data_IF_200672719022
#
_entry.id   IF_200672719022
#
_cell.length_a   1.000
_cell.length_b   1.000
_cell.length_c   1.000
_cell.angle_alpha   90.00
_cell.angle_beta   90.00
_cell.angle_gamma   90.00
#
_symmetry.space_group_name_H-M   'P 1'
#
loop_
_entity.id
_entity.type
_entity.pdbx_description
1 polymer ?
#
# COMPACT_ATOMS: atom_id res chain seq x y z
N UNK A 1 -19.58 31.93 -28.56
CA UNK A 1 -20.64 31.35 -29.44
C UNK A 1 -21.50 30.58 -28.35
N UNK A 2 -22.35 31.10 -27.64
CA UNK A 2 -23.01 29.81 -26.95
C UNK A 2 -23.35 28.94 -27.58
N UNK A 3 -23.37 27.61 -26.52
CA UNK A 3 -24.23 26.78 -26.51
C UNK A 3 -24.58 27.11 -25.04
N UNK A 4 -26.02 27.85 -25.37
CA UNK A 4 -27.25 28.37 -23.65
C UNK A 4 -27.58 26.60 -24.28
N UNK A 5 -27.90 25.74 -22.87
CA UNK A 5 -28.17 24.49 -23.24
C UNK A 5 -27.51 23.24 -23.20
N UNK A 6 -26.86 22.41 -23.08
CA UNK A 6 -26.67 20.90 -22.73
C UNK A 6 -28.46 20.71 -22.29
N UNK A 7 -28.89 20.22 -22.59
CA UNK A 7 -30.10 19.40 -22.05
C UNK A 7 -29.30 18.12 -21.63
N UNK A 8 -29.56 17.44 -20.19
CA UNK A 8 -29.03 16.93 -19.82
C UNK A 8 -27.17 16.88 -19.01
N UNK A 9 -26.82 16.39 -17.64
CA UNK A 9 -25.62 16.25 -18.26
C UNK A 9 -25.21 14.99 -18.15
N UNK A 10 -23.85 15.51 -18.89
CA UNK A 10 -23.40 14.33 -20.05
C UNK A 10 -22.33 13.63 -18.70
N UNK A 11 -22.62 12.28 -19.50
CA UNK A 11 -22.16 10.73 -18.35
C UNK A 11 -20.74 10.89 -18.84
N UNK A 12 -19.54 10.77 -17.98
CA UNK A 12 -18.39 10.51 -18.85
C UNK A 12 -18.23 9.20 -17.46
N UNK A 13 -17.65 7.78 -18.27
CA UNK A 13 -17.60 7.23 -17.90
C UNK A 13 -15.65 7.08 -17.45
N UNK A 14 -15.72 6.80 -16.45
CA UNK A 14 -14.08 7.51 -15.87
C UNK A 14 -13.49 5.86 -15.64
N UNK A 15 -14.07 4.97 -16.27
CA UNK A 15 -12.82 3.94 -16.86
C UNK A 15 -11.85 4.32 -17.82
N UNK A 16 -12.61 5.26 -18.93
CA UNK A 16 -11.55 5.59 -20.02
C UNK A 16 -10.60 6.96 -19.62
N UNK A 17 -10.79 7.89 -18.43
CA UNK A 17 -10.11 8.94 -18.34
C UNK A 17 -9.18 8.15 -16.77
N UNK A 18 -7.78 8.71 -17.37
CA UNK A 18 -7.06 8.69 -16.13
C UNK A 18 -6.96 10.03 -15.72
N UNK A 19 -7.43 10.34 -14.56
CA UNK A 19 -7.55 12.13 -14.02
C UNK A 19 -6.01 12.18 -13.48
N UNK A 20 -5.63 13.64 -14.08
CA UNK A 20 -4.15 14.14 -13.41
C UNK A 20 -4.14 14.13 -12.23
N UNK A 21 -2.96 12.83 -11.29
CA UNK A 21 -3.62 13.64 -9.95
C UNK A 21 -2.93 15.17 -9.05
N UNK A 22 -2.39 15.88 -9.94
CA UNK A 22 -2.32 17.51 -9.55
C UNK A 22 -3.83 18.40 -9.72
N UNK A 23 -4.31 17.76 -10.70
CA UNK A 23 -5.93 18.52 -10.52
C UNK A 23 -6.12 17.99 -9.73
N UNK A 24 -6.69 16.92 -9.86
CA UNK A 24 -7.70 15.58 -9.25
C UNK A 24 -7.13 16.51 -7.22
N UNK A 25 -6.27 16.99 -7.29
CA UNK A 25 -5.95 17.33 -5.61
C UNK A 25 -6.42 19.14 -5.75
N UNK A 26 -7.37 19.33 -6.51
CA UNK A 26 -7.16 20.78 -6.28
C UNK A 26 -8.80 20.99 -5.60
N UNK A 27 -9.40 19.82 -5.15
CA UNK A 27 -10.29 19.41 -4.20
C UNK A 27 -9.73 18.94 -3.45
N UNK A 28 -9.57 19.53 -2.07
CA UNK A 28 -9.61 18.62 -0.17
C UNK A 28 -10.90 17.73 -0.68
N UNK A 29 -9.47 16.31 0.12
CA UNK A 29 -10.69 15.21 0.27
C UNK A 29 -11.51 15.06 0.90
N UNK A 30 -11.86 15.69 1.63
CA UNK A 30 -13.18 16.16 2.79
C UNK A 30 -14.43 16.22 2.09
N UNK A 31 -14.00 17.63 1.06
CA UNK A 31 -14.98 17.93 -0.03
C UNK A 31 -15.70 17.22 -1.19
N UNK A 32 -14.16 16.23 -1.60
CA UNK A 32 -14.24 15.67 -2.73
C UNK A 32 -15.40 14.18 -2.26
N UNK A 33 -14.79 13.45 -1.39
CA UNK A 33 -15.63 12.61 -0.68
C UNK A 33 -16.80 12.78 -0.59
N UNK A 34 -16.93 14.15 0.48
CA UNK A 34 -18.58 14.47 0.56
C UNK A 34 -19.53 15.03 -0.30
N UNK A 35 -18.91 15.45 -1.60
CA UNK A 35 -19.54 15.68 -2.70
C UNK A 35 -19.43 14.94 -3.50
N UNK A 36 -18.68 13.58 -3.73
CA UNK A 36 -18.32 12.61 -4.53
C UNK A 36 -18.06 13.52 -6.01
N UNK A 37 -16.94 14.10 -6.04
CA UNK A 37 -16.64 15.01 -6.65
C UNK A 37 -14.95 14.88 -6.94
N UNK A 38 -14.59 14.99 -8.45
CA UNK A 38 -13.16 14.67 -9.01
C UNK A 38 -12.81 16.06 -9.78
N UNK A 39 -12.06 16.41 -9.97
CA UNK A 39 -11.13 17.38 -11.43
C UNK A 39 -10.79 16.42 -11.95
N UNK A 40 -10.94 16.35 -13.45
CA UNK A 40 -10.55 15.88 -14.38
C UNK A 40 -9.58 16.24 -15.69
N UNK A 41 -9.94 17.65 -15.70
CA UNK A 41 -9.20 17.96 -16.92
C UNK A 41 -9.17 19.50 -16.59
N UNK A 42 -8.74 20.36 -17.15
CA UNK A 42 -8.59 21.96 -17.26
C UNK A 42 -8.01 22.40 -18.77
N UNK A 43 -9.03 23.18 -19.30
CA UNK A 43 -8.77 23.68 -20.94
C UNK A 43 -9.14 24.92 -20.71
N UNK A 44 -8.82 25.81 -21.24
CA UNK A 44 -8.81 27.60 -21.44
C UNK A 44 -9.04 28.10 -20.70
N UNK A 45 -8.52 27.28 -19.09
CA UNK A 45 -8.59 28.26 -18.04
C UNK A 45 -10.10 27.74 -17.18
N UNK A 46 -10.63 26.87 -17.92
CA UNK A 46 -11.81 26.30 -17.14
C UNK A 46 -11.51 24.49 -16.72
N UNK A 47 -11.81 24.29 -15.28
CA UNK A 47 -11.54 23.21 -14.65
C UNK A 47 -13.03 21.93 -14.72
N UNK A 48 -12.69 21.32 -15.77
CA UNK A 48 -13.68 20.11 -15.26
C UNK A 48 -13.83 19.16 -14.47
N UNK A 49 -15.23 19.13 -13.82
CA UNK A 49 -15.01 18.44 -12.42
C UNK A 49 -16.24 17.26 -12.58
N UNK A 50 -15.84 16.40 -12.48
CA UNK A 50 -16.84 14.88 -13.09
C UNK A 50 -17.50 14.91 -11.11
N UNK A 51 -19.11 14.64 -11.05
CA UNK A 51 -19.84 14.63 -9.91
C UNK A 51 -20.57 13.81 -10.02
N UNK A 52 -21.05 12.64 -9.09
CA UNK A 52 -22.14 11.79 -8.79
C UNK A 52 -23.56 12.32 -8.83
N UNK A 53 -23.87 13.76 -8.30
CA UNK A 53 -24.39 14.69 -8.70
C UNK A 53 -24.51 16.01 -8.91
N UNK A 54 -24.88 16.65 -10.51
CA UNK A 54 -24.31 17.79 -10.92
C UNK A 54 -25.15 18.88 -10.93
N UNK A 55 -26.59 18.20 -10.06
CA UNK A 55 -27.37 19.38 -9.66
C UNK A 55 -27.69 19.76 -8.06
N UNK A 56 -26.68 19.46 -7.50
CA UNK A 56 -26.40 19.92 -6.21
C UNK A 56 -26.14 21.72 -6.03
N UNK A 57 -26.30 22.33 -5.92
CA UNK A 57 -26.06 23.92 -5.64
C UNK A 57 -25.38 23.65 -4.46
N UNK A 58 -25.35 23.43 -3.24
CA UNK A 58 -24.09 23.60 -1.88
C UNK A 58 -22.91 23.16 -2.34
N UNK A 59 -22.75 21.56 -3.35
CA UNK A 59 -21.47 20.90 -3.65
C UNK A 59 -20.91 22.12 -4.73
N UNK A 60 -22.17 22.88 -6.01
CA UNK A 60 -21.07 23.39 -6.80
C UNK A 60 -21.08 24.65 -6.22
N UNK A 61 -21.43 25.50 -5.27
CA UNK A 61 -20.69 26.34 -4.50
C UNK A 61 -19.55 26.52 -3.77
N UNK A 62 -19.56 25.35 -3.23
CA UNK A 62 -18.54 24.59 -2.12
C UNK A 62 -16.89 24.32 -3.34
N UNK A 63 -17.07 23.85 -3.99
CA UNK A 63 -16.40 23.76 -5.36
C UNK A 63 -15.85 24.74 -6.19
N UNK A 64 -16.40 25.58 -6.63
CA UNK A 64 -16.39 26.84 -7.72
C UNK A 64 -15.49 27.79 -5.87
N UNK A 65 -16.10 28.32 -4.79
CA UNK A 65 -15.48 28.54 -3.71
C UNK A 65 -13.93 28.56 -3.60
N UNK A 66 -13.83 26.96 -3.79
CA UNK A 66 -12.47 26.11 -3.57
C UNK A 66 -11.20 26.47 -4.76
N UNK A 67 -12.34 26.03 -5.73
CA UNK A 67 -11.04 26.54 -7.07
C UNK A 67 -11.08 27.55 -7.69
N UNK A 68 -11.63 28.78 -7.04
CA UNK A 68 -12.06 30.43 -7.46
C UNK A 68 -12.04 30.87 -8.85
N UNK A 69 -13.26 29.73 -9.40
CA UNK A 69 -13.94 29.77 -10.74
C UNK A 69 -15.28 28.91 -10.71
N UNK A 70 -15.80 28.99 -11.55
CA UNK A 70 -17.00 28.29 -11.88
C UNK A 70 -16.29 26.97 -12.26
N UNK A 71 -16.61 25.36 -12.42
CA UNK A 71 -15.78 24.60 -12.92
C UNK A 71 -17.72 24.09 -14.18
N UNK A 72 -16.85 23.63 -14.76
CA UNK A 72 -17.62 22.54 -15.58
C UNK A 72 -17.78 21.41 -15.61
N UNK A 73 -19.43 21.08 -15.23
CA UNK A 73 -19.41 20.21 -14.29
C UNK A 73 -20.42 18.60 -15.31
N UNK A 74 -19.43 17.62 -14.90
CA UNK A 74 -20.50 16.10 -15.89
C UNK A 74 -20.40 15.43 -14.70
N UNK A 75 -21.64 14.50 -15.06
CA UNK A 75 -21.98 13.15 -14.45
C UNK A 75 -21.11 12.15 -14.38
N UNK A 76 -20.75 11.60 -13.07
CA UNK A 76 -20.50 10.30 -13.24
C UNK A 76 -20.52 9.08 -12.16
N UNK A 77 -20.48 7.81 -12.24
CA UNK A 77 -20.99 7.09 -11.37
C UNK A 77 -20.10 7.33 -9.31
N UNK A 78 -21.02 7.25 -9.05
CA UNK A 78 -20.46 7.84 -7.45
C UNK A 78 -19.52 6.99 -7.02
N UNK A 79 -19.84 5.77 -7.51
CA UNK A 79 -18.55 4.41 -6.76
C UNK A 79 -17.43 4.52 -7.99
N UNK A 80 -17.49 4.84 -9.05
CA UNK A 80 -16.42 5.24 -9.62
C UNK A 80 -15.24 6.21 -9.75
N UNK A 81 -16.46 7.15 -8.89
CA UNK A 81 -15.56 8.29 -8.40
C UNK A 81 -14.69 7.78 -6.91
N UNK A 82 -15.62 7.11 -6.05
CA UNK A 82 -14.94 6.68 -5.02
C UNK A 82 -13.46 5.87 -5.10
N UNK A 83 -13.82 5.08 -5.97
CA UNK A 83 -12.77 4.12 -6.51
C UNK A 83 -11.17 5.04 -6.65
N UNK A 84 -11.82 6.30 -7.84
CA UNK A 84 -10.64 6.85 -8.15
C UNK A 84 -10.24 7.77 -6.91
N UNK A 85 -11.03 8.17 -5.88
CA UNK A 85 -10.80 9.18 -5.06
C UNK A 85 -9.80 7.76 -3.57
N UNK A 86 -10.20 7.09 -3.97
CA UNK A 86 -9.03 5.93 -2.96
C UNK A 86 -8.38 5.38 -3.39
N UNK A 87 -7.81 5.94 -4.86
CA UNK A 87 -6.55 5.63 -5.88
C UNK A 87 -5.70 6.29 -5.18
N UNK A 88 -6.65 8.28 -5.16
CA UNK A 88 -5.84 9.37 -5.40
C UNK A 88 -5.29 9.79 -3.99
N UNK A 89 -6.58 9.45 -2.74
CA UNK A 89 -5.83 10.01 -1.11
C UNK A 89 -5.51 8.66 -0.72
N UNK A 90 -5.42 7.55 -1.33
CA UNK A 90 -5.04 6.31 -1.01
C UNK A 90 -3.12 7.06 -0.83
N UNK A 91 -2.90 8.08 -1.15
CA UNK A 91 -1.83 8.76 -0.16
C UNK A 91 -2.69 10.12 0.59
N UNK A 92 -2.74 9.60 1.91
CA UNK A 92 -3.20 10.84 3.24
C UNK A 92 -2.14 11.81 3.21
N UNK A 93 -2.14 12.82 2.66
CA UNK A 93 -1.69 14.14 2.89
C UNK A 93 -1.24 14.18 4.39
N UNK A 94 -0.64 14.21 4.82
CA UNK A 94 1.09 14.42 6.14
C UNK A 94 -0.18 14.82 7.24
N UNK A 95 -0.78 14.00 7.58
CA UNK A 95 -0.21 13.82 9.09
C UNK A 95 0.92 13.32 9.68
N UNK A 96 1.78 13.91 10.50
CA UNK A 96 3.18 13.14 10.89
C UNK A 96 2.87 11.42 11.47
N UNK A 97 3.87 10.76 10.40
CA UNK A 97 3.97 9.53 10.64
C UNK A 97 4.01 9.18 12.08
N UNK A 98 2.79 8.22 13.15
CA UNK A 98 3.52 7.83 13.76
C UNK A 98 4.40 6.73 14.28
N UNK A 99 5.50 6.55 14.50
CA UNK A 99 5.94 5.49 14.44
C UNK A 99 6.73 5.02 16.23
N UNK A 100 5.94 4.30 16.54
CA UNK A 100 6.46 3.16 17.54
C UNK A 100 7.01 2.41 18.28
N UNK A 101 8.08 2.38 18.55
CA UNK A 101 9.30 1.72 18.74
C UNK A 101 9.19 0.53 20.22
N UNK A 102 9.33 -0.32 19.66
CA UNK A 102 9.27 -1.83 21.22
C UNK A 102 11.06 -2.61 20.89
N UNK A 103 11.83 -1.53 21.93
CA UNK A 103 13.14 -2.09 22.19
C UNK A 103 13.20 -3.11 23.48
N UNK A 104 13.99 -3.61 23.12
CA UNK A 104 14.41 -4.79 24.07
C UNK A 104 15.39 -4.07 24.81
N UNK A 105 15.27 -4.82 26.43
CA UNK A 105 16.28 -4.13 27.41
C UNK A 105 17.38 -4.56 27.09
N UNK A 106 18.52 -3.49 27.38
CA UNK A 106 19.86 -4.24 26.71
C UNK A 106 20.68 -3.56 25.81
N UNK A 107 21.72 -3.87 25.52
CA UNK A 107 22.37 -3.12 25.23
C UNK A 107 22.34 -3.09 22.93
N UNK A 108 21.06 -4.05 23.18
CA UNK A 108 20.43 -4.38 21.49
C UNK A 108 19.78 -3.03 21.04
N UNK A 109 19.03 -2.66 22.31
CA UNK A 109 18.07 -1.15 22.39
C UNK A 109 18.71 -0.30 21.91
N UNK A 110 20.00 0.48 21.97
CA UNK A 110 20.74 2.04 21.32
C UNK A 110 21.21 1.94 20.03
N UNK A 111 21.34 0.20 19.19
CA UNK A 111 21.06 -0.02 17.76
C UNK A 111 19.84 0.03 17.22
N UNK A 112 18.59 -0.22 18.17
CA UNK A 112 17.53 0.05 17.13
C UNK A 112 16.99 1.25 17.45
N UNK A 113 17.13 1.95 18.84
CA UNK A 113 16.50 3.50 18.98
C UNK A 113 17.42 4.40 17.92
N UNK A 114 18.23 3.88 17.17
CA UNK A 114 19.49 4.49 16.45
C UNK A 114 18.99 4.77 14.78
N UNK A 115 18.61 3.15 14.80
CA UNK A 115 17.69 2.74 13.56
C UNK A 115 16.43 3.27 13.59
N UNK A 116 15.31 3.45 14.95
CA UNK A 116 14.40 3.84 15.00
C UNK A 116 14.11 5.60 14.54
N UNK A 117 14.91 6.21 15.12
CA UNK A 117 15.49 7.49 14.66
C UNK A 117 15.52 8.05 13.42
N UNK A 118 16.74 7.25 12.74
CA UNK A 118 16.72 7.17 11.59
C UNK A 118 15.80 7.26 10.42
N UNK A 119 14.88 6.15 10.93
CA UNK A 119 14.04 6.14 9.69
C UNK A 119 12.89 6.84 10.15
N UNK A 120 12.52 7.24 11.29
CA UNK A 120 12.00 8.46 11.42
C UNK A 120 12.04 9.65 10.93
N UNK A 121 13.40 10.20 10.36
CA UNK A 121 13.73 11.24 9.76
C UNK A 121 13.68 10.66 8.59
N UNK A 122 13.61 9.84 7.84
CA UNK A 122 13.39 9.66 6.66
C UNK A 122 11.96 9.39 5.94
N UNK A 123 11.21 8.71 6.78
CA UNK A 123 9.51 9.16 7.04
C UNK A 123 8.92 10.16 7.42
N UNK A 124 9.52 10.79 7.70
CA UNK A 124 9.02 12.45 8.25
C UNK A 124 8.10 11.89 9.91
N UNK A 125 8.72 11.10 10.88
CA UNK A 125 7.75 10.47 11.55
C UNK A 125 7.89 10.58 12.99
N UNK A 126 7.01 11.31 13.89
CA UNK A 126 7.30 11.20 15.46
C UNK A 126 7.49 9.84 15.77
N UNK A 127 8.54 9.54 16.64
CA UNK A 127 9.09 8.72 16.81
C UNK A 127 9.13 8.20 18.46
N UNK A 128 7.85 7.26 18.87
CA UNK A 128 7.72 7.17 20.10
C UNK A 128 8.09 6.29 20.72
N UNK A 129 8.56 5.64 22.28
CA UNK A 129 8.99 4.55 22.85
C UNK A 129 7.57 4.30 23.34
N UNK A 130 7.41 2.50 22.59
CA UNK A 130 6.59 1.96 23.61
C UNK A 130 6.92 1.18 24.88
N UNK A 131 6.85 0.88 26.02
CA UNK A 131 6.48 -0.83 26.86
C UNK A 131 5.45 -1.59 26.14
N UNK A 132 6.52 -2.34 25.57
CA UNK A 132 5.44 -3.41 24.91
C UNK A 132 5.85 -4.78 25.49
N UNK A 133 6.06 -5.01 27.30
CA UNK A 133 5.47 -6.04 28.44
C UNK A 133 4.25 -5.75 28.06
N UNK A 134 3.61 -7.75 28.48
CA UNK A 134 2.93 -8.02 28.28
C UNK A 134 2.09 -8.46 27.16
N UNK A 135 2.97 -8.38 25.71
CA UNK A 135 2.04 -8.38 24.84
C UNK A 135 0.71 -7.51 23.73
N UNK A 136 0.39 -8.24 22.62
CA UNK A 136 -0.02 -7.19 21.80
C UNK A 136 -1.63 -6.86 22.76
N UNK A 137 -2.54 -7.55 23.28
CA UNK A 137 -3.56 -7.78 23.86
C UNK A 137 -3.27 -6.57 24.94
N UNK A 138 -2.60 -6.09 25.64
CA UNK A 138 -1.98 -5.58 26.86
C UNK A 138 -1.91 -4.14 26.36
N UNK A 139 -1.22 -4.24 24.94
CA UNK A 139 -0.50 -3.19 23.91
C UNK A 139 -2.17 -2.27 23.48
N UNK A 140 -3.09 -3.17 22.90
CA UNK A 140 -4.58 -2.94 21.85
C UNK A 140 -5.37 -1.98 23.75
N UNK A 141 -5.20 -2.44 24.68
CA UNK A 141 -5.92 -2.27 25.80
C UNK A 141 -5.25 -0.59 26.55
N UNK A 142 -3.95 -0.75 26.41
CA UNK A 142 -3.63 0.96 26.67
C UNK A 142 -3.62 1.92 26.09
N UNK A 143 -3.57 1.35 24.45
CA UNK A 143 -3.81 2.58 23.42
C UNK A 143 -5.05 2.40 23.18
N UNK A 144 -5.95 2.06 22.69
CA UNK A 144 -7.34 2.39 22.83
C UNK A 144 -7.51 2.55 20.75
N UNK A 145 -7.01 2.77 20.54
CA UNK A 145 -7.12 3.13 18.80
C UNK A 145 -5.80 2.74 18.05
N UNK A 146 -5.98 3.00 16.88
CA UNK A 146 -4.61 2.45 16.27
C UNK A 146 -3.00 3.52 16.56
N UNK A 147 -2.58 3.52 18.19
CA UNK A 147 -1.29 4.62 18.09
C UNK A 147 -0.74 5.03 17.31
N UNK A 148 -0.09 4.27 16.17
CA UNK A 148 0.84 4.33 15.16
C UNK A 148 0.33 3.85 13.82
N UNK A 149 1.10 4.71 12.92
CA UNK A 149 0.77 3.86 11.63
C UNK A 149 1.79 2.93 10.88
N UNK A 150 3.06 2.75 12.36
CA UNK A 150 4.21 2.02 11.98
C UNK A 150 4.81 1.23 13.24
N UNK A 151 4.74 -0.09 13.54
CA UNK A 151 5.36 -0.36 14.90
C UNK A 151 6.94 -1.30 14.27
N UNK A 152 7.59 -0.65 15.14
CA UNK A 152 9.26 -1.51 15.09
C UNK A 152 9.33 -1.75 16.36
N UNK A 153 9.73 -3.37 15.94
CA UNK A 153 10.18 -4.47 16.25
C UNK A 153 11.23 -4.83 16.49
N UNK A 154 12.42 -4.93 17.58
CA UNK A 154 13.46 -6.09 17.67
C UNK A 154 13.76 -7.00 17.78
N UNK A 155 14.87 -7.87 18.09
CA UNK A 155 14.71 -9.19 18.33
C UNK A 155 14.02 -9.81 19.59
N UNK A 156 14.14 -9.49 20.68
CA UNK A 156 13.32 -9.99 21.88
C UNK A 156 11.68 -9.35 22.28
N UNK A 157 11.37 -8.40 20.95
CA UNK A 157 9.80 -7.81 21.44
C UNK A 157 8.55 -9.08 20.04
N UNK A 158 9.37 -10.27 19.93
CA UNK A 158 8.75 -11.18 19.13
C UNK A 158 7.19 -11.76 19.64
N UNK A 159 7.44 -11.75 20.58
CA UNK A 159 5.78 -12.00 21.51
C UNK A 159 4.49 -10.92 20.67
N UNK A 160 4.62 -9.74 20.37
CA UNK A 160 4.17 -8.77 19.08
C UNK A 160 3.23 -9.74 18.09
N UNK A 161 4.26 -10.08 17.68
CA UNK A 161 4.66 -10.66 15.94
C UNK A 161 3.54 -11.49 15.46
N UNK A 162 3.49 -12.53 16.76
CA UNK A 162 2.21 -13.64 15.84
C UNK A 162 0.74 -13.10 16.61
N UNK A 163 0.70 -12.76 17.30
CA UNK A 163 -0.60 -11.97 17.79
C UNK A 163 -1.09 -11.11 16.82
N UNK A 164 -0.18 -10.16 16.16
CA UNK A 164 -0.37 -9.40 14.92
C UNK A 164 -0.96 -9.83 13.90
N UNK A 165 0.07 -10.60 13.23
CA UNK A 165 0.07 -11.99 11.45
C UNK A 165 -1.63 -12.94 11.95
N UNK A 166 -1.65 -12.90 13.05
CA UNK A 166 -2.66 -13.73 13.18
C UNK A 166 -3.93 -13.07 13.69
N UNK A 167 -3.91 -11.60 13.67
CA UNK A 167 -5.22 -10.68 14.08
C UNK A 167 -5.98 -10.32 12.68
N UNK A 168 -7.33 -11.16 12.68
CA UNK A 168 -8.08 -10.33 11.74
C UNK A 168 -7.82 -9.33 10.87
N UNK A 169 -8.30 -8.92 9.86
CA UNK A 169 -8.14 -7.36 9.54
C UNK A 169 -9.08 -6.50 9.68
N UNK A 170 -10.30 -6.85 10.88
CA UNK A 170 -11.26 -6.07 10.82
C UNK A 170 -10.99 -5.62 12.31
N UNK A 171 -9.92 -6.22 13.14
CA UNK A 171 -9.15 -5.71 14.25
C UNK A 171 -9.43 -4.56 14.43
N UNK A 172 -10.17 -3.17 15.02
CA UNK A 172 -9.93 -2.01 15.42
C UNK A 172 -8.40 -1.85 16.08
N UNK A 173 -7.83 -1.11 15.86
CA UNK A 173 -6.76 -1.15 17.20
C UNK A 173 -5.58 -1.09 16.69
N UNK A 174 -5.21 -1.81 15.34
CA UNK A 174 -4.07 -2.28 14.88
C UNK A 174 -2.50 -1.23 14.21
N UNK A 175 -1.35 -1.30 14.22
CA UNK A 175 -0.93 -0.55 13.41
C UNK A 175 -1.04 -0.89 11.78
N UNK A 176 -1.43 0.23 10.82
CA UNK A 176 -1.43 -0.12 9.64
C UNK A 176 -0.04 -0.87 9.05
N UNK A 177 1.55 -0.96 9.80
CA UNK A 177 2.36 -1.76 9.50
C UNK A 177 3.39 -2.37 10.68
N UNK A 178 4.22 -3.33 10.07
CA UNK A 178 4.92 -3.87 11.30
C UNK A 178 6.38 -4.24 10.40
N UNK A 179 6.87 -3.64 11.02
CA UNK A 179 8.88 -3.54 10.65
C UNK A 179 9.67 -4.52 11.69
N UNK A 180 9.61 -5.64 11.32
CA UNK A 180 10.49 -6.19 12.14
C UNK A 180 11.95 -6.13 11.63
N UNK A 181 13.13 -5.76 12.81
CA UNK A 181 14.15 -5.36 12.74
C UNK A 181 15.14 -6.41 13.82
N UNK A 182 15.26 -7.98 13.26
CA UNK A 182 16.23 -8.18 14.55
C UNK A 182 17.44 -7.88 14.34
N UNK A 183 18.39 -7.31 12.98
CA UNK A 183 19.71 -6.96 12.55
C UNK A 183 19.16 -5.52 11.64
N UNK A 184 19.36 -4.52 12.51
CA UNK A 184 19.08 -3.31 11.66
C UNK A 184 20.19 -2.90 11.00
N UNK A 185 19.60 -2.63 9.95
CA UNK A 185 20.48 -2.16 8.39
C UNK A 185 20.44 -0.81 7.80
N UNK A 186 21.27 -0.34 8.09
CA UNK A 186 21.67 1.16 7.58
C UNK A 186 22.47 1.97 6.83
N UNK A 187 22.41 2.51 5.78
CA UNK A 187 21.72 3.36 5.03
C UNK A 187 20.33 2.41 4.12
N UNK A 188 19.31 2.49 4.13
CA UNK A 188 18.29 1.75 3.36
C UNK A 188 18.36 1.92 2.02
N UNK A 189 19.75 1.62 1.32
CA UNK A 189 19.90 1.86 -0.68
C UNK A 189 18.90 0.37 -1.05
N UNK A 190 19.02 -0.96 -0.71
CA UNK A 190 17.99 -1.94 -1.48
C UNK A 190 17.38 -2.25 -0.82
N UNK A 191 15.80 -2.00 -1.29
CA UNK A 191 14.45 -2.63 -0.74
C UNK A 191 14.06 -3.75 -2.21
N UNK A 192 13.70 -5.14 -1.40
CA UNK A 192 13.01 -6.16 -1.91
C UNK A 192 11.53 -5.93 -1.38
N UNK A 193 10.73 -5.67 -2.62
CA UNK A 193 9.42 -5.78 -2.59
C UNK A 193 9.27 -7.08 -3.16
N UNK A 194 8.19 -7.72 -2.77
CA UNK A 194 7.34 -8.74 -2.68
C UNK A 194 6.19 -8.73 -3.11
N UNK A 195 6.38 -8.60 -4.42
CA UNK A 195 4.59 -8.89 -4.94
C UNK A 195 3.85 -10.28 -5.13
N UNK A 196 2.91 -10.31 -4.62
CA UNK A 196 2.17 -11.69 -4.74
C UNK A 196 0.63 -11.49 -5.59
N UNK A 197 0.31 -10.16 -6.13
CA UNK A 197 -0.29 -10.60 -7.44
C UNK A 197 -2.28 -9.85 -6.80
N UNK A 198 -2.18 -9.53 -5.49
CA UNK A 198 -2.92 -9.46 -4.75
C UNK A 198 -3.12 -7.87 -4.69
N UNK A 199 -4.61 -7.54 -4.31
CA UNK A 199 -4.78 -5.90 -3.93
C UNK A 199 -3.88 -5.14 -2.83
N UNK A 200 -3.91 -5.87 -1.93
CA UNK A 200 -2.88 -6.12 -1.00
C UNK A 200 -1.46 -5.39 -1.49
N UNK A 201 -1.00 -5.44 -2.27
CA UNK A 201 0.41 -5.66 -2.86
C UNK A 201 0.35 -4.10 -2.56
N UNK A 202 -0.32 -2.87 -3.46
CA UNK A 202 -0.47 -2.11 -3.45
C UNK A 202 -0.33 -1.04 -2.04
N UNK A 203 -0.44 -1.66 -0.91
CA UNK A 203 -0.30 -0.91 0.27
C UNK A 203 1.68 -1.18 0.94
N UNK A 204 2.41 -2.42 0.18
CA UNK A 204 3.63 -2.44 -0.03
C UNK A 204 3.97 -1.62 -0.36
N UNK A 205 3.70 -1.37 -1.74
CA UNK A 205 4.43 -0.27 -2.91
C UNK A 205 3.81 1.10 -2.21
N UNK A 206 3.08 1.02 -1.91
CA UNK A 206 3.15 2.56 -0.98
C UNK A 206 4.03 3.17 0.10
N UNK A 207 4.28 2.09 0.68
CA UNK A 207 5.44 1.96 1.76
C UNK A 207 6.88 1.97 1.01
N UNK A 208 7.14 1.34 0.04
CA UNK A 208 8.46 1.29 -0.15
C UNK A 208 8.20 2.55 -0.84
N UNK A 209 7.54 3.77 -1.60
CA UNK A 209 7.55 4.90 -2.08
C UNK A 209 7.59 5.93 -1.19
N UNK A 210 7.29 5.56 0.41
CA UNK A 210 7.71 6.43 1.45
C UNK A 210 9.54 6.16 1.82
N UNK A 211 9.35 5.14 1.54
CA UNK A 211 11.12 4.45 2.11
C UNK A 211 12.01 5.21 0.99
N UNK A 212 11.79 4.94 -0.08
CA UNK A 212 12.71 5.08 -1.32
C UNK A 212 13.21 6.27 -1.36
N UNK A 213 14.57 6.45 -1.70
CA UNK A 213 14.98 8.06 -2.09
C UNK A 213 15.43 8.24 -3.67
N UNK A 214 15.33 9.10 -4.18
CA UNK A 214 15.52 9.61 -6.01
C UNK A 214 16.73 9.05 -5.99
N UNK A 215 17.68 8.39 -6.71
CA UNK A 215 19.01 8.34 -7.06
C UNK A 215 20.19 8.00 -5.63
N UNK A 216 19.28 7.09 -4.39
CA UNK A 216 20.13 6.51 -3.63
C UNK A 216 19.46 5.52 -2.82
N UNK A 217 18.25 4.77 -3.60
CA UNK A 217 17.63 3.61 -2.82
C UNK A 217 17.13 2.59 -4.90
N UNK A 218 17.93 1.74 -4.61
CA UNK A 218 17.58 0.64 -5.71
C UNK A 218 16.19 -0.31 -4.94
N UNK A 219 15.36 -0.20 -5.88
CA UNK A 219 13.97 -1.00 -5.94
C UNK A 219 13.78 -2.81 -6.26
N UNK A 220 14.16 -3.53 -5.96
CA UNK A 220 13.85 -5.54 -6.48
C UNK A 220 12.65 -5.79 -6.41
N UNK A 221 11.77 -5.48 -7.11
CA UNK A 221 10.27 -6.34 -7.17
C UNK A 221 10.01 -7.83 -7.57
N UNK A 222 9.90 -8.28 -6.89
CA UNK A 222 9.83 -9.89 -6.60
C UNK A 222 8.55 -10.40 -7.23
N UNK A 223 8.19 -10.81 -8.15
CA UNK A 223 6.68 -11.26 -8.56
C UNK A 223 6.87 -12.70 -8.64
N UNK A 224 5.99 -13.54 -7.58
CA UNK A 224 6.77 -14.66 -7.31
C UNK A 224 5.29 -15.47 -7.53
N UNK A 225 5.44 -16.24 -8.48
CA UNK A 225 4.05 -17.39 -8.85
C UNK A 225 4.20 -18.40 -8.71
N UNK A 226 3.42 -18.77 -8.03
CA UNK A 226 2.97 -20.57 -7.60
C UNK A 226 2.82 -21.32 -8.75
N UNK A 227 3.40 -22.34 -8.47
CA UNK A 227 3.42 -23.28 -9.26
C UNK A 227 2.09 -23.83 -9.90
N UNK A 228 1.58 -23.61 -11.49
CA UNK A 228 -0.26 -24.06 -11.33
C UNK A 228 -0.56 -25.30 -10.81
N UNK A 229 -1.25 -25.33 -10.46
CA UNK A 229 -2.00 -26.30 -9.34
C UNK A 229 -1.95 -28.08 -9.92
N UNK A 230 -0.68 -28.23 -10.84
CA UNK A 230 -1.10 -29.49 -11.45
C UNK A 230 -0.71 -30.68 -10.90
N UNK A 231 -1.71 -31.67 -10.34
CA UNK A 231 -1.76 -33.15 -10.20
C UNK A 231 -0.82 -33.55 -9.10
N UNK A 232 -1.36 -32.92 -7.46
CA UNK A 232 -0.92 -34.36 -6.61
C UNK A 232 -2.65 -34.52 -5.92
N UNK A 233 -3.38 -35.67 -6.75
CA UNK A 233 -4.75 -36.42 -5.92
C UNK A 233 -4.03 -36.45 -4.51
N UNK A 234 -5.04 -36.02 -3.59
CA UNK A 234 -4.81 -35.74 -2.10
C UNK A 234 -6.33 -34.88 -1.81
N UNK A 235 -7.46 -35.36 -2.02
CA UNK A 235 -8.58 -34.56 -1.23
C UNK A 235 -8.26 -34.00 -0.32
N UNK A 236 -8.84 -32.45 -0.43
CA UNK A 236 -9.20 -31.33 0.01
C UNK A 236 -9.66 -30.61 -1.05
N UNK A 237 -11.10 -30.05 -0.78
CA UNK A 237 -12.10 -30.14 -1.47
C UNK A 237 -11.24 -28.18 -2.85
N UNK A 238 -11.50 -28.78 -4.15
CA UNK A 238 -11.90 -27.49 -5.07
C UNK A 238 -12.62 -26.76 -4.56
N UNK A 239 -12.50 -25.24 -3.95
CA UNK A 239 -13.27 -24.17 -4.15
C UNK A 239 -12.45 -23.47 -4.71
N UNK A 240 -13.49 -22.55 -5.79
CA UNK A 240 -12.76 -21.93 -6.76
C UNK A 240 -12.36 -20.74 -5.68
N UNK A 241 -11.64 -19.84 -7.14
CA UNK A 241 -11.34 -19.02 -7.27
C UNK A 241 -10.00 -17.84 -6.26
N UNK A 242 -8.80 -17.90 -7.20
CA UNK A 242 -7.79 -17.40 -7.13
C UNK A 242 -7.25 -17.23 -8.69
N UNK A 243 -7.09 -16.24 -9.24
CA UNK A 243 -6.73 -15.86 -10.79
C UNK A 243 -5.37 -16.27 -10.66
N UNK A 244 -4.71 -16.47 -9.53
CA UNK A 244 -3.25 -16.95 -9.51
C UNK A 244 -3.03 -18.39 -10.01
N UNK A 245 -4.04 -19.33 -9.68
CA UNK A 245 -4.03 -20.66 -10.08
C UNK A 245 -3.90 -21.16 -11.16
N UNK A 246 -4.41 -20.35 -11.98
CA UNK A 246 -4.52 -20.94 -13.19
C UNK A 246 -3.59 -20.12 -14.78
N UNK A 247 -2.70 -19.49 -13.78
CA UNK A 247 -1.56 -18.23 -14.88
C UNK A 247 -0.30 -19.07 -14.79
N UNK A 248 0.14 -19.91 -15.72
CA UNK A 248 1.70 -19.52 -15.79
C UNK A 248 2.41 -18.34 -16.33
N UNK A 249 3.80 -18.54 -16.23
CA UNK A 249 4.63 -17.01 -16.45
C UNK A 249 4.10 -16.61 -17.96
N UNK A 250 3.50 -17.30 -18.71
CA UNK A 250 2.91 -16.19 -19.98
C UNK A 250 1.96 -15.31 -19.52
N UNK A 251 0.99 -15.88 -18.98
CA UNK A 251 -0.07 -15.21 -18.68
C UNK A 251 0.16 -13.85 -17.71
N UNK A 252 1.24 -13.97 -17.24
CA UNK A 252 1.50 -12.30 -16.42
C UNK A 252 2.60 -11.46 -17.51
N UNK A 253 2.88 -12.25 -18.41
CA UNK A 253 3.69 -10.96 -19.31
C UNK A 253 2.47 -10.47 -20.06
N UNK A 254 1.20 -11.09 -19.90
CA UNK A 254 -0.16 -10.21 -20.14
C UNK A 254 -0.63 -9.14 -19.42
N UNK A 255 -0.37 -7.71 -20.18
CA UNK A 255 -0.55 -6.75 -19.34
C UNK A 255 -2.17 -7.01 -18.94
N UNK A 256 -3.04 -7.65 -19.41
CA UNK A 256 -4.19 -7.91 -18.98
C UNK A 256 -4.78 -8.64 -17.62
N UNK A 257 -4.01 -9.47 -17.19
CA UNK A 257 -4.03 -9.98 -16.31
C UNK A 257 -4.15 -8.75 -14.73
N UNK A 258 -4.57 -9.18 -13.12
CA UNK A 258 -4.76 -8.16 -12.13
C UNK A 258 -3.38 -7.75 -11.70
N UNK A 259 -2.55 -9.33 -11.89
CA UNK A 259 -0.69 -9.03 -11.41
C UNK A 259 -0.21 -8.27 -12.19
N UNK A 260 -0.93 -8.44 -13.74
CA UNK A 260 0.22 -7.68 -14.67
C UNK A 260 -0.52 -6.30 -14.54
N UNK A 261 -1.01 -5.53 -14.18
CA UNK A 261 -1.71 -4.57 -13.77
C UNK A 261 -1.36 -3.96 -12.79
N UNK A 262 -1.25 -4.17 -11.64
CA UNK A 262 -0.32 -4.01 -10.57
C UNK A 262 0.84 -4.18 -10.29
N UNK A 263 1.51 -4.99 -10.88
CA UNK A 263 3.24 -4.82 -11.38
C UNK A 263 3.42 -3.12 -12.34
N UNK A 264 2.64 -3.38 -13.34
CA UNK A 264 2.47 -2.21 -14.35
C UNK A 264 2.19 -0.98 -13.54
N UNK A 265 1.48 -0.84 -12.70
CA UNK A 265 1.39 0.13 -11.85
C UNK A 265 2.16 0.05 -10.72
N UNK A 266 2.78 -0.48 -10.29
CA UNK A 266 4.03 -0.15 -9.15
C UNK A 266 5.50 0.34 -9.62
N UNK A 267 5.81 -0.65 -11.21
CA UNK A 267 6.63 -0.07 -12.05
C UNK A 267 6.76 1.42 -12.39
N UNK A 268 5.47 1.66 -12.56
CA UNK A 268 4.94 3.22 -12.94
C UNK A 268 5.64 4.17 -12.19
N UNK A 269 5.04 4.03 -10.48
CA UNK A 269 5.30 4.83 -10.10
C UNK A 269 6.50 4.48 -9.21
N UNK A 270 7.07 3.80 -9.12
CA UNK A 270 8.34 3.74 -8.98
C UNK A 270 9.38 4.71 -10.36
N UNK A 271 8.95 4.57 -10.98
CA UNK A 271 9.33 5.10 -12.95
C UNK A 271 9.54 7.01 -12.22
N UNK A 272 7.92 7.32 -11.77
CA UNK A 272 7.66 8.60 -11.86
C UNK A 272 8.19 9.48 -10.56
N UNK A 273 8.75 8.50 -9.70
CA UNK A 273 9.69 9.09 -8.55
C UNK A 273 11.02 9.31 -8.89
N UNK A 274 11.51 8.57 -10.08
CA UNK A 274 12.91 8.49 -10.67
C UNK A 274 13.56 7.35 -9.34
N UNK A 275 12.87 6.73 -9.07
CA UNK A 275 13.93 5.29 -8.73
C UNK A 275 13.91 4.26 -9.05
N UNK A 276 15.21 4.15 -9.01
CA UNK A 276 15.95 2.90 -9.93
C UNK A 276 15.21 1.68 -9.56
N UNK A 277 14.58 0.82 -10.14
CA UNK A 277 13.92 -0.44 -9.94
C UNK A 277 14.13 -1.29 -11.00
N UNK A 278 14.04 -2.58 -10.48
CA UNK A 278 13.97 -4.14 -11.22
C UNK A 278 13.01 -4.71 -10.85
N UNK A 279 12.35 -5.01 -12.33
CA UNK A 279 11.45 -6.37 -12.08
C UNK A 279 12.15 -7.89 -12.27
N UNK A 280 11.70 -8.58 -11.38
CA UNK A 280 11.99 -10.30 -11.06
C UNK A 280 10.94 -10.85 -11.22
N UNK A 281 10.81 -12.00 -12.11
CA UNK A 281 9.62 -12.71 -12.62
C UNK A 281 10.25 -14.07 -11.68
N UNK A 282 10.06 -14.80 -11.01
CA UNK A 282 10.19 -16.02 -10.63
C UNK A 282 8.92 -17.22 -10.57
N UNK A 283 9.00 -18.43 -10.98
CA UNK A 283 8.37 -19.72 -10.45
C UNK A 283 8.81 -20.32 -9.53
N UNK A 284 7.65 -20.73 -8.89
CA UNK A 284 8.00 -22.26 -7.83
C UNK A 284 7.35 -21.79 -6.88
N UNK A 285 7.77 -22.57 -5.50
CA UNK A 285 7.51 -21.89 -4.58
C UNK A 285 7.91 -20.73 -3.55
N UNK A 286 7.17 -19.64 -3.27
CA UNK A 286 7.08 -18.60 -3.02
C UNK A 286 8.67 -18.46 -2.29
N UNK A 287 8.65 -19.25 -0.79
CA UNK A 287 9.52 -19.47 -0.06
C UNK A 287 10.83 -19.43 0.04
N UNK A 288 10.82 -20.63 -1.16
CA UNK A 288 11.69 -20.98 -2.03
C UNK A 288 12.76 -19.90 -2.84
N UNK A 289 12.15 -19.31 -3.37
CA UNK A 289 12.34 -18.38 -4.14
C UNK A 289 13.05 -16.97 -3.64
N UNK A 290 12.06 -16.58 -2.68
CA UNK A 290 12.41 -15.47 -1.47
C UNK A 290 13.81 -15.45 -1.66
N UNK A 291 13.82 -17.05 -0.55
CA UNK A 291 15.16 -17.65 -0.03
C UNK A 291 16.19 -17.18 -1.09
N UNK A 292 15.99 -18.02 -2.14
CA UNK A 292 16.93 -17.54 -2.88
C UNK A 292 16.99 -15.70 -3.47
N UNK A 293 16.76 -15.37 -3.57
CA UNK A 293 16.76 -13.80 -4.01
C UNK A 293 17.67 -13.69 -2.35
N UNK A 294 17.51 -13.51 -1.49
CA UNK A 294 17.86 -12.88 -0.03
C UNK A 294 19.06 -13.57 -0.15
N UNK A 295 19.40 -14.20 -0.59
CA UNK A 295 21.21 -14.99 -0.31
C UNK A 295 21.58 -14.99 -1.26
N UNK A 296 21.61 -14.16 -2.57
CA UNK A 296 21.98 -13.70 -3.55
C UNK A 296 22.28 -12.27 -3.64
N UNK A 297 21.34 -11.44 -2.76
CA UNK A 297 21.35 -10.15 -2.59
C UNK A 297 21.25 -9.19 -1.73
N UNK A 298 22.17 -8.34 -1.59
CA UNK A 298 22.49 -7.60 -0.32
C UNK A 298 21.24 -6.58 0.17
N UNK A 299 20.23 -6.89 0.19
CA UNK A 299 18.93 -6.50 0.28
C UNK A 299 19.11 -6.25 2.14
N UNK A 300 18.87 -4.56 2.08
CA UNK A 300 19.20 -3.99 3.34
C UNK A 300 17.58 -3.77 4.38
N UNK A 301 16.06 -4.08 3.44
CA UNK A 301 15.02 -3.94 3.89
C UNK A 301 14.12 -4.84 2.78
N UNK A 302 13.34 -5.83 3.75
CA UNK A 302 12.39 -6.26 2.96
C UNK A 302 10.70 -5.68 3.15
N UNK A 303 9.71 -5.54 2.01
CA UNK A 303 8.69 -5.23 1.98
C UNK A 303 7.92 -5.83 1.48
N UNK A 304 6.53 -6.49 2.23
CA UNK A 304 5.31 -7.23 1.53
C UNK A 304 4.20 -6.78 2.18
N UNK A 305 2.71 -7.04 1.48
CA UNK A 305 1.97 -7.08 1.89
C UNK A 305 1.30 -8.58 2.93
N UNK A 306 0.51 -7.74 4.19
CA UNK A 306 0.06 -8.62 4.97
C UNK A 306 -0.95 -9.45 3.92
N UNK A 307 -1.15 -10.83 3.50
CA UNK A 307 -2.07 -11.28 2.61
C UNK A 307 -3.36 -11.93 3.55
N UNK A 308 -4.28 -11.55 3.27
CA UNK A 308 -5.89 -12.02 4.47
C UNK A 308 -6.23 -13.06 3.20
N UNK A 309 -6.91 -14.32 3.49
CA UNK A 309 -7.18 -15.41 2.72
C UNK A 309 -6.68 -16.70 3.00
N UNK A 310 -7.65 -17.83 2.97
CA UNK A 310 -7.90 -19.17 3.24
C UNK A 310 -7.25 -19.76 2.54
N UNK A 311 -6.04 -20.57 2.35
CA UNK A 311 -5.04 -20.69 1.61
C UNK A 311 -3.54 -20.37 1.16
N UNK A 312 -3.07 -20.85 1.83
CA UNK A 312 -1.69 -21.42 2.33
C UNK A 312 -0.50 -19.97 2.41
N UNK A 313 -0.46 -18.88 1.71
CA UNK A 313 0.10 -17.88 1.53
C UNK A 313 0.04 -16.58 2.78
N UNK A 314 -1.07 -17.24 3.78
CA UNK A 314 -1.14 -16.54 5.16
C UNK A 314 0.19 -16.78 6.42
N UNK A 315 0.73 -17.75 5.51
CA UNK A 315 2.13 -18.15 6.84
C UNK A 315 3.37 -17.47 6.15
N UNK A 316 3.55 -17.13 4.72
CA UNK A 316 4.41 -15.83 4.14
C UNK A 316 5.72 -15.38 4.64
N UNK A 317 4.77 -14.42 5.46
CA UNK A 317 4.50 -12.97 6.28
C UNK A 317 5.72 -14.13 7.49
N UNK A 318 4.86 -14.82 8.44
CA UNK A 318 5.45 -14.84 9.73
C UNK A 318 6.86 -16.32 9.13
N UNK A 319 6.34 -16.61 8.32
CA UNK A 319 7.60 -17.69 7.49
C UNK A 319 8.64 -16.60 7.38
N UNK A 320 8.72 -15.74 6.50
CA UNK A 320 9.75 -14.89 6.26
C UNK A 320 10.41 -14.22 8.11
N UNK A 321 9.31 -14.00 8.52
CA UNK A 321 9.95 -13.40 9.82
C UNK A 321 10.85 -14.08 10.54
N UNK A 322 10.56 -15.79 10.49
CA UNK A 322 10.89 -16.50 11.37
C UNK A 322 12.47 -17.06 11.13
N UNK A 323 12.79 -16.93 9.54
CA UNK A 323 14.16 -17.45 8.97
C UNK A 323 15.20 -16.31 8.67
N UNK A 324 14.25 -15.07 8.60
CA UNK A 324 15.22 -13.69 7.88
C UNK A 324 15.90 -13.04 8.69
N UNK A 325 16.76 -12.96 8.55
CA UNK A 325 18.14 -11.70 9.48
C UNK A 325 17.62 -10.53 8.78
N UNK A 326 17.38 -10.18 8.02
CA UNK A 326 16.68 -8.97 7.50
C UNK A 326 15.63 -7.69 8.00
N UNK A 327 15.46 -6.80 8.24
CA UNK A 327 14.73 -6.02 8.38
C UNK A 327 13.74 -6.33 7.46
N UNK A 328 12.18 -6.65 8.12
CA UNK A 328 11.21 -6.88 7.35
C UNK A 328 9.90 -5.73 7.54
N UNK A 329 9.26 -4.97 6.65
CA UNK A 329 8.29 -4.68 6.85
C UNK A 329 6.80 -5.36 6.32
N UNK A 330 5.81 -5.39 7.27
CA UNK A 330 4.87 -6.34 6.63
C UNK A 330 3.67 -4.89 6.43
N UNK A 331 2.94 -4.75 5.38
CA UNK A 331 2.09 -4.04 5.54
C UNK A 331 0.25 -4.67 5.65
N UNK A 332 0.02 -3.77 6.47
CA UNK A 332 -1.57 -4.68 6.63
C UNK A 332 -2.68 -3.48 5.50
N UNK A 333 -3.73 -4.24 4.57
CA UNK A 333 -4.40 -4.10 3.93
C UNK A 333 -5.53 -3.40 4.70
N UNK A 334 -6.14 -1.80 4.72
CA UNK A 334 -7.14 -1.45 5.40
C UNK A 334 -8.11 -2.09 5.57
N UNK A 335 -9.09 -2.17 6.72
CA UNK A 335 -10.27 -2.73 6.50
C UNK A 335 -11.34 -2.50 5.62
N UNK A 336 -11.90 -2.66 4.76
CA UNK A 336 -13.39 -2.26 3.66
C UNK A 336 -14.26 -1.93 4.29
#
# INVERSE_FOLDING_TARGET
>A
MCAREWPKPTYLSLDELRADPNLARLLPPEIAYRFHALPVAEQGGRITVVMADPEDDEALSAIASILGREPCVVQGDARTIDASLARLWGRVPHDKLRLLVCAPDGPAAGRLDAYARSMGELLDAEVTDADCEGGLATWIGRYGEPPCDLLLIGEAAGALVEPWLAAQASRRGLPAALLVAPRPRWPVSKILLIACGLESDAIAAEWVLRLARPGTTTVNVLAVVPPPAAVHGGRRAAHAGHARDRQGLPALLSAETPLGHELQEVARRLEEQEIQSSLRMRQGPPEWQIRRELAGEGHDLVVMALQSGEGGLEDLAATLLRWSDRPALIARPASR
#
